data_IF_781568826771
#
_entry.id   IF_781568826771
#
_cell.length_a   1.000
_cell.length_b   1.000
_cell.length_c   1.000
_cell.angle_alpha   90.00
_cell.angle_beta   90.00
_cell.angle_gamma   90.00
#
_symmetry.space_group_name_H-M   'P 1'
#
loop_
_entity.id
_entity.type
_entity.pdbx_description
1 polymer ?
#
# COMPACT_ATOMS: atom_id res chain seq x y z
N UNK A 1 10.86 24.00 16.68
CA UNK A 1 11.63 23.26 17.10
C UNK A 1 11.68 21.56 16.62
N UNK A 2 12.94 20.83 15.99
CA UNK A 2 12.95 19.88 15.24
C UNK A 2 12.69 18.91 15.81
N UNK A 3 11.72 17.92 16.04
CA UNK A 3 12.35 16.36 16.79
C UNK A 3 12.43 15.96 15.91
N UNK A 4 14.03 15.02 16.42
CA UNK A 4 14.35 14.51 15.68
C UNK A 4 13.66 12.67 15.59
N UNK A 5 13.73 12.13 13.84
CA UNK A 5 13.21 10.96 14.39
C UNK A 5 14.23 10.00 15.67
N UNK A 6 13.75 9.21 15.99
CA UNK A 6 14.12 8.30 16.98
C UNK A 6 14.22 7.22 16.21
N UNK A 7 15.21 6.42 16.02
CA UNK A 7 15.41 5.14 15.50
C UNK A 7 15.70 4.08 16.76
N UNK A 8 14.99 3.09 16.81
CA UNK A 8 14.90 2.30 17.63
C UNK A 8 15.17 1.00 16.92
N UNK A 9 16.31 0.01 17.07
CA UNK A 9 17.28 -0.58 16.85
C UNK A 9 16.45 -2.31 17.62
N UNK A 10 15.64 -3.01 17.45
CA UNK A 10 15.56 -4.46 18.08
C UNK A 10 16.46 -5.40 17.68
N UNK A 11 17.62 -5.52 17.49
CA UNK A 11 18.17 -6.59 17.02
C UNK A 11 18.43 -7.54 18.05
N UNK A 12 18.19 -9.12 17.77
CA UNK A 12 19.17 -10.31 18.14
C UNK A 12 20.18 -10.98 18.04
N UNK A 13 20.96 -10.84 18.35
CA UNK A 13 22.23 -11.43 17.97
C UNK A 13 22.31 -12.49 17.02
N UNK A 14 22.12 -12.58 15.88
CA UNK A 14 21.90 -13.86 14.97
C UNK A 14 22.27 -13.68 13.71
N UNK A 15 23.12 -14.47 13.18
CA UNK A 15 24.36 -14.18 12.02
C UNK A 15 23.76 -13.52 11.25
N UNK A 16 24.22 -12.55 10.27
CA UNK A 16 24.12 -11.97 8.83
C UNK A 16 24.39 -12.65 8.04
N UNK A 17 23.23 -13.38 7.38
CA UNK A 17 23.38 -14.00 6.07
C UNK A 17 24.48 -12.74 5.07
N UNK A 18 24.37 -13.41 3.89
CA UNK A 18 25.19 -12.68 2.95
C UNK A 18 24.60 -11.44 2.06
N UNK A 19 25.06 -10.32 2.45
CA UNK A 19 24.58 -8.83 1.93
C UNK A 19 24.16 -9.16 0.37
N UNK A 20 23.09 -8.96 0.10
CA UNK A 20 22.63 -8.88 -1.34
C UNK A 20 23.58 -7.95 -1.75
N UNK A 21 24.68 -7.90 -2.53
CA UNK A 21 25.53 -6.75 -3.54
C UNK A 21 25.15 -6.66 -4.96
N UNK A 22 24.28 -5.46 -4.91
CA UNK A 22 24.23 -4.81 -6.33
C UNK A 22 24.82 -4.23 -7.00
N UNK A 23 25.50 -4.39 -8.15
CA UNK A 23 26.66 -3.49 -8.41
C UNK A 23 25.76 -1.98 -9.05
N UNK A 24 26.48 -0.83 -9.09
CA UNK A 24 25.74 0.52 -9.56
C UNK A 24 25.97 0.42 -10.95
N UNK A 25 24.55 1.09 -11.58
CA UNK A 25 24.62 0.74 -13.38
C UNK A 25 24.55 1.80 -13.62
N UNK A 26 25.12 2.29 -15.17
CA UNK A 26 24.95 3.41 -15.81
C UNK A 26 23.79 3.74 -16.14
N UNK A 27 23.06 4.68 -15.79
CA UNK A 27 21.90 5.20 -15.94
C UNK A 27 21.57 5.11 -17.72
N UNK A 28 20.97 3.96 -18.57
CA UNK A 28 20.10 4.59 -19.27
C UNK A 28 18.56 4.81 -19.49
N UNK A 29 18.71 5.26 -19.96
CA UNK A 29 16.66 5.98 -20.53
C UNK A 29 15.89 5.21 -19.38
N UNK A 30 15.14 5.71 -18.50
CA UNK A 30 13.73 4.16 -18.38
C UNK A 30 13.05 3.52 -19.31
N UNK A 31 12.82 2.57 -19.66
CA UNK A 31 12.34 1.87 -20.68
C UNK A 31 10.91 1.56 -19.66
N UNK A 32 10.29 1.61 -20.00
CA UNK A 32 9.13 1.50 -19.35
C UNK A 32 8.31 -0.08 -20.12
N UNK A 33 7.62 -1.24 -19.48
CA UNK A 33 6.88 -2.31 -20.18
C UNK A 33 5.71 -2.98 -19.43
N UNK A 34 5.03 -2.65 -19.89
CA UNK A 34 3.10 -3.21 -19.28
C UNK A 34 3.24 -4.86 -19.81
N UNK A 35 2.60 -5.47 -18.83
CA UNK A 35 1.90 -6.50 -19.75
C UNK A 35 0.88 -7.33 -18.69
N UNK A 36 0.15 -8.58 -19.14
CA UNK A 36 -0.67 -9.36 -18.84
C UNK A 36 -0.01 -10.65 -18.82
N UNK A 37 -0.05 -11.23 -17.25
CA UNK A 37 0.35 -12.74 -17.27
C UNK A 37 -1.00 -13.16 -16.54
N UNK A 38 -0.94 -14.46 -17.98
CA UNK A 38 -2.38 -14.94 -17.34
C UNK A 38 -1.90 -16.69 -17.15
N UNK A 39 -2.72 -16.90 -15.73
CA UNK A 39 -2.15 -18.04 -15.10
C UNK A 39 -3.70 -18.74 -14.27
N UNK A 40 -3.18 -20.21 -13.86
CA UNK A 40 -4.14 -20.33 -12.60
C UNK A 40 -3.32 -20.66 -11.74
N UNK A 41 -3.79 -20.08 -10.63
CA UNK A 41 -3.77 -19.45 -9.10
C UNK A 41 -4.86 -20.34 -8.10
N UNK A 42 -3.74 -20.93 -6.87
CA UNK A 42 -4.58 -21.48 -6.18
C UNK A 42 -4.99 -20.22 -5.17
N UNK A 43 -6.13 -20.14 -5.42
CA UNK A 43 -6.76 -18.82 -4.06
C UNK A 43 -7.37 -19.17 -2.97
N UNK A 44 -6.39 -18.37 -1.72
CA UNK A 44 -6.83 -19.16 -0.06
C UNK A 44 -8.47 -19.54 -0.08
N UNK A 45 -9.16 -18.67 -0.49
CA UNK A 45 -11.26 -18.70 -0.30
C UNK A 45 -11.44 -19.30 -1.52
N UNK A 46 -10.76 -19.59 -2.73
CA UNK A 46 -11.51 -19.87 -4.30
C UNK A 46 -11.26 -20.98 -4.69
N UNK A 47 -9.84 -21.50 -4.25
CA UNK A 47 -9.41 -22.94 -5.20
C UNK A 47 -8.98 -22.46 -5.94
N UNK A 48 -9.01 -23.01 -7.48
CA UNK A 48 -7.90 -22.82 -8.57
C UNK A 48 -8.56 -21.76 -9.42
N UNK A 49 -8.32 -20.81 -9.60
CA UNK A 49 -8.94 -19.60 -10.63
C UNK A 49 -8.35 -19.42 -11.92
N UNK A 50 -8.38 -19.16 -12.85
CA UNK A 50 -7.84 -18.33 -13.97
C UNK A 50 -7.88 -16.55 -13.59
N UNK A 51 -6.28 -16.27 -13.50
CA UNK A 51 -6.41 -14.89 -13.50
C UNK A 51 -5.37 -13.87 -14.25
N UNK A 52 -5.73 -12.97 -14.57
CA UNK A 52 -5.08 -12.10 -15.63
C UNK A 52 -4.45 -11.10 -14.74
N UNK A 53 -3.48 -11.14 -14.42
CA UNK A 53 -1.77 -10.13 -13.61
C UNK A 53 -1.63 -9.00 -14.40
N UNK A 54 -2.23 -7.66 -14.47
CA UNK A 54 -1.63 -6.89 -15.20
C UNK A 54 -0.68 -6.56 -14.12
N UNK A 55 0.62 -6.15 -15.27
CA UNK A 55 2.12 -5.52 -14.37
C UNK A 55 2.51 -4.34 -15.17
N UNK A 56 3.53 -3.74 -14.24
CA UNK A 56 4.11 -2.36 -15.31
C UNK A 56 5.67 -2.39 -14.65
N UNK A 57 6.22 -2.61 -15.54
CA UNK A 57 7.58 -2.27 -15.35
C UNK A 57 8.54 -1.15 -15.91
N UNK A 58 8.97 -0.35 -14.80
CA UNK A 58 9.82 0.45 -15.44
C UNK A 58 10.87 1.19 -14.39
N UNK A 59 12.20 2.15 -15.13
CA UNK A 59 12.96 2.44 -14.82
C UNK A 59 14.54 1.60 -15.60
N UNK A 60 15.59 2.13 -15.33
CA UNK A 60 16.86 1.61 -15.75
C UNK A 60 17.09 -0.11 -15.75
N UNK A 61 17.22 -0.71 -16.85
CA UNK A 61 17.12 -2.46 -17.37
C UNK A 61 17.87 -2.63 -16.22
N UNK A 62 19.50 -1.99 -16.04
CA UNK A 62 20.31 -2.75 -15.03
C UNK A 62 20.30 -2.45 -14.00
N UNK A 63 19.49 -1.61 -12.99
CA UNK A 63 19.29 -1.03 -11.91
C UNK A 63 18.33 -2.39 -10.64
N UNK A 64 19.10 -1.73 -9.75
CA UNK A 64 18.50 -3.15 -8.67
C UNK A 64 16.89 -2.75 -8.76
N UNK A 65 16.34 -3.80 -8.63
CA UNK A 65 14.93 -4.22 -8.65
C UNK A 65 14.03 -3.76 -7.54
N UNK A 66 12.67 -3.33 -7.34
CA UNK A 66 12.09 -3.05 -6.37
C UNK A 66 10.89 -3.64 -6.75
N UNK A 67 10.16 -4.64 -5.98
CA UNK A 67 8.67 -4.58 -5.68
C UNK A 67 8.01 -3.20 -5.06
N UNK A 68 7.35 -2.32 -5.84
CA UNK A 68 6.11 -0.94 -5.39
C UNK A 68 4.93 -1.08 -5.20
N UNK A 69 4.52 -1.19 -3.79
CA UNK A 69 2.92 -1.50 -4.08
C UNK A 69 2.22 -0.33 -2.76
N UNK A 70 0.78 0.28 -3.35
CA UNK A 70 0.52 0.91 -2.50
C UNK A 70 -0.77 0.88 -2.14
N UNK A 71 -1.87 1.25 -1.44
CA UNK A 71 -2.71 0.86 -0.40
C UNK A 71 -4.03 0.56 -1.51
N UNK A 72 -5.10 -0.01 -1.75
CA UNK A 72 -5.86 -0.79 -2.36
C UNK A 72 -6.05 0.42 -3.78
N UNK A 73 -6.34 1.34 -3.22
CA UNK A 73 -6.43 2.69 -4.69
C UNK A 73 -5.09 2.22 -5.71
N UNK A 74 -4.12 2.05 -5.03
CA UNK A 74 -2.82 2.09 -6.39
C UNK A 74 -2.94 0.64 -7.08
N UNK A 75 -2.47 1.09 -8.24
CA UNK A 75 -2.30 0.84 -9.33
C UNK A 75 -0.75 -0.19 -9.77
N UNK A 76 -0.59 -1.05 -11.16
CA UNK A 76 0.51 -0.54 -11.62
C UNK A 76 1.51 0.61 -11.95
N UNK A 77 0.67 1.82 -11.96
CA UNK A 77 1.20 2.67 -12.49
C UNK A 77 2.07 3.61 -11.84
N UNK A 78 3.08 3.15 -10.79
CA UNK A 78 3.92 4.00 -9.80
C UNK A 78 4.39 5.61 -10.26
N UNK A 79 5.18 5.64 -11.28
CA UNK A 79 5.76 6.75 -11.95
C UNK A 79 5.23 7.21 -13.21
N UNK A 80 5.04 8.28 -13.93
CA UNK A 80 4.73 8.51 -15.41
C UNK A 80 6.42 8.07 -15.92
N UNK A 81 6.27 7.61 -17.30
CA UNK A 81 7.28 7.27 -17.52
C UNK A 81 6.74 7.27 -19.54
N UNK A 82 7.46 6.86 -20.29
CA UNK A 82 7.88 6.49 -21.35
C UNK A 82 6.27 6.10 -22.09
N UNK A 83 6.07 5.27 -21.46
CA UNK A 83 4.49 4.40 -21.75
C UNK A 83 3.32 4.90 -21.23
N UNK A 84 3.40 5.38 -20.39
CA UNK A 84 2.15 6.58 -19.54
C UNK A 84 3.04 7.79 -18.77
N UNK A 85 2.89 8.73 -19.17
CA UNK A 85 3.57 9.90 -19.06
C UNK A 85 2.33 10.46 -17.89
N UNK A 86 1.45 10.33 -17.63
CA UNK A 86 0.71 10.41 -16.99
C UNK A 86 1.33 10.39 -15.18
N UNK A 87 1.07 11.30 -14.20
CA UNK A 87 1.13 10.88 -12.41
C UNK A 87 1.34 9.87 -12.34
N UNK A 88 1.88 8.93 -12.00
CA UNK A 88 1.73 7.56 -10.91
C UNK A 88 1.01 7.97 -9.55
N UNK A 89 0.72 6.60 -9.03
CA UNK A 89 0.30 6.98 -7.66
C UNK A 89 1.08 7.53 -6.41
N UNK A 90 2.92 7.20 -7.02
CA UNK A 90 3.25 7.38 -5.62
C UNK A 90 4.62 8.52 -6.79
N UNK A 91 4.14 9.47 -7.82
CA UNK A 91 5.14 10.36 -7.79
C UNK A 91 5.91 11.50 -7.28
N UNK A 92 5.26 11.59 -6.18
CA UNK A 92 6.18 12.40 -4.97
C UNK A 92 7.55 11.71 -4.69
N UNK A 93 7.79 10.47 -4.63
CA UNK A 93 8.87 9.57 -4.75
C UNK A 93 9.67 9.53 -5.81
N UNK A 94 9.08 9.86 -6.65
CA UNK A 94 10.15 10.13 -7.84
C UNK A 94 11.73 10.04 -7.98
N UNK A 95 11.88 11.07 -7.12
CA UNK A 95 13.13 11.32 -6.63
C UNK A 95 14.01 10.49 -6.29
N UNK A 96 13.29 9.75 -5.72
CA UNK A 96 14.05 8.21 -4.81
C UNK A 96 14.20 6.87 -5.87
N UNK A 97 12.90 6.63 -6.26
CA UNK A 97 12.52 5.31 -7.48
C UNK A 97 13.08 5.59 -8.40
N UNK A 98 13.65 6.40 -9.12
CA UNK A 98 13.55 6.60 -10.95
C UNK A 98 15.42 6.13 -10.38
N UNK A 99 16.31 5.98 -9.80
CA UNK A 99 17.56 5.37 -9.52
C UNK A 99 17.06 3.71 -9.70
N UNK A 100 15.84 3.34 -9.12
CA UNK A 100 15.38 1.76 -9.16
C UNK A 100 14.74 0.95 -10.40
N UNK A 101 14.91 0.03 -10.90
CA UNK A 101 13.99 -0.65 -11.77
C UNK A 101 12.37 -0.96 -10.84
N UNK A 102 11.39 -0.68 -11.18
CA UNK A 102 9.97 -0.56 -10.02
C UNK A 102 9.36 -1.89 -11.02
N UNK A 103 8.89 -2.69 -10.01
CA UNK A 103 7.79 -4.06 -10.71
C UNK A 103 6.94 -3.52 -9.81
N UNK A 104 5.64 -3.58 -10.69
CA UNK A 104 4.27 -3.22 -9.61
C UNK A 104 2.88 -3.74 -10.37
N UNK A 105 1.86 -4.19 -10.29
CA UNK A 105 0.97 -4.48 -10.55
C UNK A 105 -0.38 -4.11 -9.79
N UNK A 106 -1.74 -4.29 -11.06
CA UNK A 106 -2.93 -4.54 -10.52
C UNK A 106 -2.73 -5.23 -9.45
N UNK A 107 -3.81 -5.18 -8.28
CA UNK A 107 -4.00 -5.97 -7.22
C UNK A 107 -5.35 -6.89 -7.96
N UNK A 108 -5.32 -8.41 -7.73
CA UNK A 108 -6.31 -8.76 -7.94
C UNK A 108 -7.87 -8.67 -6.96
N UNK A 109 -8.90 -8.92 -7.78
CA UNK A 109 -10.02 -8.35 -6.84
C UNK A 109 -10.08 -7.03 -7.42
N UNK A 110 -9.33 -6.67 -8.66
CA UNK A 110 -9.47 -5.00 -9.25
C UNK A 110 -9.91 -5.14 -10.34
N UNK A 111 -11.36 -5.27 -10.73
CA UNK A 111 -12.11 -5.21 -11.85
C UNK A 111 -11.57 -6.59 -13.43
N UNK A 112 -11.09 -7.53 -12.27
CA UNK A 112 -10.85 -8.84 -12.97
C UNK A 112 -11.88 -9.94 -13.13
N UNK A 113 -13.01 -9.63 -12.49
CA UNK A 113 -14.60 -10.52 -12.21
C UNK A 113 -13.97 -11.59 -11.15
N UNK A 114 -13.20 -11.24 -10.58
CA UNK A 114 -12.78 -12.62 -9.25
C UNK A 114 -14.09 -11.91 -8.24
N UNK A 115 -15.12 -12.43 -8.22
CA UNK A 115 -15.75 -12.65 -6.99
C UNK A 115 -16.40 -13.51 -5.69
N UNK A 116 -14.86 -13.68 -5.41
CA UNK A 116 -14.22 -14.66 -3.60
C UNK A 116 -13.84 -13.71 -3.10
N UNK A 117 -13.45 -14.15 -2.05
CA UNK A 117 -12.78 -13.32 -1.04
C UNK A 117 -11.18 -13.42 -1.02
N UNK A 118 -10.56 -12.54 -1.36
CA UNK A 118 -9.06 -12.62 -1.90
C UNK A 118 -8.50 -12.00 -0.18
N UNK A 119 -7.13 -12.70 -0.45
CA UNK A 119 -6.11 -12.31 0.52
C UNK A 119 -4.81 -11.95 0.34
N UNK A 120 -4.11 -11.55 1.69
CA UNK A 120 -2.51 -10.71 1.40
C UNK A 120 -2.03 -11.96 1.03
N UNK A 121 -2.18 -12.95 0.58
CA UNK A 121 -1.04 -14.20 -0.01
C UNK A 121 -1.54 -14.55 -0.83
N UNK A 122 -2.65 -14.32 -1.42
CA UNK A 122 -3.43 -14.47 -2.91
C UNK A 122 -2.49 -13.25 -3.73
N UNK A 123 -2.31 -12.00 -3.25
CA UNK A 123 -1.81 -11.16 -3.67
C UNK A 123 -0.14 -10.88 -4.29
N UNK A 124 0.22 -11.88 -2.66
CA UNK A 124 1.82 -12.02 -2.75
C UNK A 124 1.77 -13.09 -4.16
N UNK A 125 1.40 -14.25 -3.49
CA UNK A 125 1.31 -15.30 -4.74
C UNK A 125 1.01 -14.51 -6.70
N UNK A 126 0.66 -13.56 -6.62
CA UNK A 126 0.18 -13.07 -8.01
C UNK A 126 1.87 -12.32 -8.04
N UNK A 127 2.21 -11.76 -7.26
CA UNK A 127 3.55 -10.92 -7.80
C UNK A 127 4.36 -12.55 -7.94
N UNK A 128 4.21 -13.33 -7.25
CA UNK A 128 5.42 -14.07 -7.58
C UNK A 128 5.22 -14.92 -8.67
N UNK A 129 4.36 -15.13 -9.34
CA UNK A 129 3.47 -15.80 -10.32
C UNK A 129 4.24 -14.77 -11.68
N UNK A 130 4.28 -13.38 -11.22
CA UNK A 130 5.09 -12.01 -12.58
C UNK A 130 6.34 -12.14 -12.28
N UNK A 131 6.67 -12.39 -11.48
CA UNK A 131 8.10 -12.90 -11.43
C UNK A 131 8.79 -14.17 -12.18
N UNK A 132 8.29 -15.08 -11.71
CA UNK A 132 8.99 -15.90 -12.52
C UNK A 132 8.55 -15.52 -14.03
N UNK A 133 7.22 -15.58 -14.39
CA UNK A 133 6.80 -15.15 -15.70
C UNK A 133 8.26 -14.35 -16.69
N UNK A 134 8.26 -13.26 -15.88
CA UNK A 134 9.67 -12.07 -16.37
C UNK A 134 10.89 -12.66 -16.02
N UNK A 135 11.48 -14.15 -15.57
CA UNK A 135 12.29 -14.51 -15.12
C UNK A 135 13.13 -14.46 -14.14
N UNK A 136 12.48 -13.11 -13.29
CA UNK A 136 13.48 -12.81 -12.09
C UNK A 136 13.46 -13.40 -10.97
N UNK A 137 14.36 -13.72 -10.70
CA UNK A 137 14.87 -14.51 -9.44
C UNK A 137 14.47 -14.04 -8.09
N UNK A 138 15.40 -12.89 -7.85
CA UNK A 138 15.23 -12.48 -6.88
C UNK A 138 15.01 -10.56 -7.04
N UNK A 139 14.64 -10.25 -6.28
CA UNK A 139 14.42 -8.63 -5.80
C UNK A 139 15.47 -7.85 -4.59
N UNK A 140 15.65 -6.96 -4.78
CA UNK A 140 16.88 -5.84 -3.60
C UNK A 140 15.86 -5.96 -3.14
N UNK A 141 14.67 -5.39 -2.82
CA UNK A 141 13.58 -5.22 -1.84
C UNK A 141 11.79 -4.89 -2.55
N UNK A 142 10.82 -4.69 -1.28
CA UNK A 142 9.55 -5.06 -1.40
C UNK A 142 9.89 -3.65 -0.34
N UNK A 143 9.07 -2.55 -1.33
CA UNK A 143 8.89 -1.70 -0.78
C UNK A 143 7.03 -1.18 -0.81
N UNK A 144 6.63 -1.48 0.54
CA UNK A 144 4.99 -1.57 0.48
C UNK A 144 4.42 -0.44 1.14
N UNK A 145 3.27 0.10 1.05
CA UNK A 145 2.32 1.25 1.94
C UNK A 145 1.22 1.13 2.15
N UNK A 146 0.63 1.12 3.26
CA UNK A 146 -0.53 0.66 3.81
C UNK A 146 -0.80 -1.15 3.57
N UNK A 147 -1.95 -1.25 2.52
CA UNK A 147 -2.57 -2.54 1.91
C UNK A 147 -1.21 -3.17 0.83
N UNK A 148 0.00 -2.64 0.72
CA UNK A 148 0.89 -2.71 -0.24
C UNK A 148 1.69 -3.52 0.83
N UNK A 149 2.04 -3.06 2.15
CA UNK A 149 2.92 -3.19 3.00
C UNK A 149 2.72 -4.70 3.91
N UNK A 150 1.52 -5.04 3.74
CA UNK A 150 0.60 -6.16 4.44
C UNK A 150 0.82 -7.34 3.23
N UNK A 151 0.64 -6.96 2.02
CA UNK A 151 1.01 -8.30 0.84
C UNK A 151 3.06 -8.19 1.12
N UNK A 152 3.56 -7.22 0.94
CA UNK A 152 4.95 -7.18 1.07
C UNK A 152 5.33 -8.09 2.29
N UNK A 153 4.74 -8.03 4.01
CA UNK A 153 5.06 -8.81 5.39
C UNK A 153 4.33 -10.38 4.39
N UNK A 154 3.83 -10.48 3.59
CA UNK A 154 3.12 -11.96 3.45
C UNK A 154 3.88 -12.59 2.66
N UNK A 155 4.76 -11.52 1.40
CA UNK A 155 4.98 -12.15 0.22
C UNK A 155 6.84 -12.65 1.51
N UNK A 156 7.28 -11.60 2.21
CA UNK A 156 8.49 -12.03 2.76
C UNK A 156 8.29 -13.67 3.66
N UNK A 157 6.85 -13.39 4.40
CA UNK A 157 7.01 -14.68 5.07
C UNK A 157 6.86 -15.65 4.28
N UNK A 158 6.32 -15.87 3.00
CA UNK A 158 5.55 -17.15 1.50
C UNK A 158 6.94 -17.15 0.89
N UNK A 159 7.40 -16.16 0.40
CA UNK A 159 8.65 -15.79 -0.45
C UNK A 159 9.91 -15.76 -0.30
N UNK A 160 10.27 -15.81 1.11
CA UNK A 160 11.46 -15.16 1.68
C UNK A 160 12.98 -15.06 0.51
N UNK A 161 13.19 -16.37 -0.07
CA UNK A 161 14.04 -16.99 -0.53
C UNK A 161 14.16 -15.55 -2.02
N UNK A 162 13.17 -14.60 -2.27
CA UNK A 162 13.00 -14.06 -3.51
C UNK A 162 13.40 -12.44 -3.16
N UNK A 163 13.56 -12.28 -1.85
CA UNK A 163 13.44 -11.18 -1.40
C UNK A 163 15.08 -10.87 -0.56
N UNK A 164 15.94 -9.49 -0.84
CA UNK A 164 16.58 -9.24 0.18
C UNK A 164 16.08 -7.91 1.42
N UNK A 165 15.19 -7.72 1.59
CA UNK A 165 14.46 -6.72 2.50
C UNK A 165 12.78 -6.64 1.83
N UNK A 166 12.05 -6.05 3.17
CA UNK A 166 11.36 -5.36 3.18
C UNK A 166 10.86 -3.84 3.85
N UNK A 167 10.80 -3.19 2.82
CA UNK A 167 10.06 -2.01 4.20
C UNK A 167 8.56 -1.77 3.66
N UNK A 168 8.01 -1.82 5.24
CA UNK A 168 6.18 -1.45 5.05
C UNK A 168 6.22 -0.50 5.82
N UNK A 169 5.29 0.51 5.34
CA UNK A 169 5.15 1.85 5.71
C UNK A 169 3.56 1.87 5.88
N UNK A 170 3.10 1.84 7.12
CA UNK A 170 2.01 2.29 7.78
C UNK A 170 0.93 0.80 7.43
N UNK A 171 1.59 -0.05 7.58
CA UNK A 171 0.91 -1.84 7.49
C UNK A 171 1.99 -2.29 8.48
N UNK A 172 0.64 -3.27 9.24
CA UNK A 172 0.75 -4.17 10.54
C UNK A 172 0.73 -5.46 10.08
N UNK A 173 1.10 -6.70 10.69
CA UNK A 173 1.00 -8.21 10.78
C UNK A 173 -0.48 -8.25 10.64
N UNK A 174 -1.16 -7.46 11.38
CA UNK A 174 -2.88 -7.84 11.05
C UNK A 174 -3.62 -6.64 11.07
N UNK A 175 -4.76 -6.56 10.67
CA UNK A 175 -5.40 -5.64 10.72
C UNK A 175 -6.30 -4.95 12.16
N UNK A 176 -6.19 -3.98 12.44
CA UNK A 176 -6.75 -3.66 13.80
C UNK A 176 -7.89 -3.63 13.75
N UNK A 177 -8.39 -4.04 15.06
CA UNK A 177 -10.00 -4.40 15.06
C UNK A 177 -10.62 -2.86 14.55
N UNK A 178 -10.68 -1.90 15.32
CA UNK A 178 -11.07 -0.36 15.16
C UNK A 178 -11.01 -0.18 13.53
N UNK A 179 -10.52 -0.69 12.78
CA UNK A 179 -9.91 -0.12 11.42
C UNK A 179 -10.82 -1.21 10.97
N UNK A 180 -10.92 -2.50 11.27
CA UNK A 180 -11.66 -3.58 10.33
C UNK A 180 -13.23 -3.01 10.79
N UNK A 181 -13.74 -2.60 12.02
CA UNK A 181 -14.76 -2.20 12.21
C UNK A 181 -15.27 -1.29 11.30
N UNK A 182 -14.90 -0.35 10.84
CA UNK A 182 -14.95 0.96 10.47
C UNK A 182 -15.04 0.66 8.65
N UNK A 183 -14.12 -0.37 8.10
CA UNK A 183 -14.30 -0.87 6.80
C UNK A 183 -15.88 -1.63 6.48
N UNK A 184 -15.98 -2.38 7.62
CA UNK A 184 -17.33 -3.10 7.69
C UNK A 184 -18.55 -2.41 7.22
N UNK A 185 -18.39 -1.25 8.14
CA UNK A 185 -19.63 -0.38 7.79
C UNK A 185 -19.10 0.69 6.72
N UNK A 186 -18.30 0.75 5.86
CA UNK A 186 -18.13 1.00 4.76
C UNK A 186 -18.69 0.09 3.42
N UNK A 187 -18.56 -1.43 3.62
CA UNK A 187 -19.03 -2.72 2.52
C UNK A 187 -20.56 -2.57 3.56
N UNK A 188 -21.05 -2.04 4.25
CA UNK A 188 -22.82 -2.32 4.43
C UNK A 188 -22.82 -0.67 3.56
N UNK A 189 -22.57 0.32 3.83
CA UNK A 189 -23.17 1.67 2.94
C UNK A 189 -23.14 1.04 1.54
N UNK A 190 -21.85 0.44 0.70
CA UNK A 190 -22.01 0.04 -0.50
C UNK A 190 -23.41 -0.82 -0.95
N UNK A 191 -23.34 -1.91 -0.33
CA UNK A 191 -24.37 -2.86 -0.30
C UNK A 191 -25.52 -2.01 -0.32
N UNK A 192 -26.34 -1.32 0.83
CA UNK A 192 -27.11 -0.30 0.96
C UNK A 192 -27.31 -0.28 -0.48
N UNK A 193 -26.33 1.15 -0.86
CA UNK A 193 -26.37 1.86 -1.98
C UNK A 193 -26.76 1.02 -3.16
N UNK A 194 -26.42 -0.31 -3.35
CA UNK A 194 -26.51 -1.08 -4.17
C UNK A 194 -27.78 -1.71 -4.59
N UNK A 195 -28.97 -1.43 -3.31
CA UNK A 195 -30.06 -1.98 -3.07
C UNK A 195 -31.30 -0.58 -3.45
N UNK A 196 -30.86 0.49 -3.36
CA UNK A 196 -31.57 1.64 -3.38
C UNK A 196 -31.56 2.92 -3.99
N UNK A 197 -30.21 3.32 -4.23
CA UNK A 197 -29.64 4.42 -5.10
C UNK A 197 -28.97 3.76 -6.84
N UNK A 198 -28.54 5.07 -7.15
CA UNK A 198 -27.65 5.04 -8.52
C UNK A 198 -26.71 4.45 -8.20
N UNK A 199 -26.15 3.66 -9.13
CA UNK A 199 -24.80 2.80 -9.14
C UNK A 199 -23.70 3.71 -8.89
N UNK A 200 -22.53 3.43 -8.03
CA UNK A 200 -22.04 4.15 -7.09
C UNK A 200 -22.32 4.72 -6.05
N UNK A 201 -23.37 5.21 -5.90
CA UNK A 201 -23.82 5.92 -4.66
C UNK A 201 -23.36 5.52 -3.43
N UNK A 202 -23.92 4.41 -3.06
CA UNK A 202 -23.12 3.90 -1.60
C UNK A 202 -21.67 3.78 -1.82
N UNK A 203 -20.99 3.63 -2.87
CA UNK A 203 -19.50 3.68 -2.92
C UNK A 203 -18.65 4.86 -2.62
N UNK A 204 -19.36 6.32 -3.29
CA UNK A 204 -18.98 7.06 -2.76
C UNK A 204 -19.33 8.09 -1.78
N UNK A 205 -19.97 7.22 -0.73
CA UNK A 205 -20.24 7.51 1.03
C UNK A 205 -19.32 7.27 1.16
N UNK A 206 -19.07 5.43 0.85
CA UNK A 206 -17.98 4.69 1.68
C UNK A 206 -16.63 5.07 2.07
N UNK A 207 -16.23 6.16 0.31
CA UNK A 207 -15.40 6.36 0.48
C UNK A 207 -15.24 8.11 1.17
N UNK A 208 -16.43 8.48 1.53
CA UNK A 208 -16.06 9.67 2.11
C UNK A 208 -15.87 9.22 3.69
N UNK A 209 -16.42 8.53 4.07
CA UNK A 209 -16.18 8.01 5.48
C UNK A 209 -14.87 7.33 5.47
N UNK A 210 -14.10 6.59 4.80
CA UNK A 210 -12.72 6.45 4.47
C UNK A 210 -12.06 7.63 4.56
N UNK A 211 -12.33 8.53 4.06
CA UNK A 211 -11.50 9.64 4.05
C UNK A 211 -11.06 10.47 5.31
N UNK A 212 -12.06 10.16 6.55
CA UNK A 212 -12.29 10.36 7.51
C UNK A 212 -11.03 9.92 8.50
N UNK A 213 -10.96 8.88 8.18
CA UNK A 213 -10.51 8.05 8.66
C UNK A 213 -8.69 7.62 8.63
N UNK A 214 -8.73 8.13 6.91
CA UNK A 214 -7.00 8.66 6.82
C UNK A 214 -6.58 9.83 7.12
N UNK A 215 -7.42 10.49 7.69
CA UNK A 215 -6.68 11.92 8.27
C UNK A 215 -7.13 12.12 9.58
N UNK A 216 -6.27 13.04 10.05
CA UNK A 216 -6.45 13.70 11.20
C UNK A 216 -7.44 14.70 11.53
N UNK A 217 -8.40 14.92 12.89
CA UNK A 217 -9.03 16.03 13.22
C UNK A 217 -7.88 17.38 12.99
N UNK A 218 -6.63 17.49 13.42
CA UNK A 218 -5.80 18.55 13.37
C UNK A 218 -5.67 18.53 11.50
N UNK A 219 -5.53 18.11 10.78
CA UNK A 219 -5.39 18.20 9.38
C UNK A 219 -6.72 18.90 8.76
N UNK A 220 -8.11 18.41 9.24
CA UNK A 220 -9.26 18.66 9.02
C UNK A 220 -9.67 20.26 9.51
N UNK A 221 -8.69 20.57 11.02
CA UNK A 221 -9.29 21.72 11.29
C UNK A 221 -8.72 23.17 10.50
N UNK A 222 -7.13 22.49 10.39
CA UNK A 222 -6.35 24.07 9.51
C UNK A 222 -6.69 23.66 8.16
N UNK A 223 -7.36 22.95 7.45
CA UNK A 223 -8.08 22.75 6.17
C UNK A 223 -9.76 23.51 6.10
N UNK A 224 -10.31 23.31 6.82
CA UNK A 224 -11.45 23.80 6.80
C UNK A 224 -12.04 24.45 7.97
N UNK A 225 -11.80 25.82 7.91
CA UNK A 225 -11.91 27.26 8.80
C UNK A 225 -13.17 27.40 8.21
N UNK A 226 -13.92 27.94 7.82
CA UNK A 226 -15.03 28.05 7.54
C UNK A 226 -16.33 27.69 8.72
N UNK A 227 -17.01 28.48 9.07
CA UNK A 227 -17.63 28.11 9.93
C UNK A 227 -19.08 27.29 8.95
N UNK A 228 -20.04 26.45 9.48
CA UNK A 228 -20.86 25.85 8.92
C UNK A 228 -22.36 26.79 8.73
N UNK A 229 -22.32 26.39 7.02
CA UNK A 229 -23.60 27.40 6.57
C UNK A 229 -24.59 27.07 6.11
N UNK A 230 -26.02 27.88 6.59
CA UNK A 230 -27.26 27.38 6.02
C UNK A 230 -27.19 27.59 4.60
N UNK A 231 -27.40 26.79 3.60
CA UNK A 231 -27.89 27.01 2.41
C UNK A 231 -29.32 26.25 2.01
N UNK A 232 -30.35 27.44 2.28
CA UNK A 232 -31.86 26.94 1.93
C UNK A 232 -32.36 26.34 3.44
N UNK A 233 -32.31 25.19 3.51
CA UNK A 233 -33.23 24.97 4.90
C UNK A 233 -32.16 23.22 5.51
N UNK A 234 -30.60 23.44 4.77
CA UNK A 234 -29.55 22.89 5.13
C UNK A 234 -28.49 23.44 5.87
N UNK A 235 -27.94 22.62 6.95
CA UNK A 235 -26.69 23.35 7.15
C UNK A 235 -25.83 22.15 6.20
N UNK A 236 -24.63 23.12 5.48
CA UNK A 236 -23.30 22.46 5.36
C UNK A 236 -22.14 22.60 6.09
N UNK A 237 -21.16 21.67 6.04
CA UNK A 237 -20.49 21.92 6.70
C UNK A 237 -19.06 22.11 5.52
N UNK A 238 -17.78 23.20 5.86
CA UNK A 238 -17.08 23.11 5.08
C UNK A 238 -16.48 22.03 4.17
N UNK A 239 -16.08 21.18 4.14
CA UNK A 239 -15.61 20.07 4.46
C UNK A 239 -16.39 18.95 3.10
N UNK A 240 -17.99 18.79 3.10
CA UNK A 240 -18.76 18.29 2.30
C UNK A 240 -18.26 17.93 0.98
N UNK A 241 -18.25 19.53 -0.01
CA UNK A 241 -18.07 19.77 -1.34
C UNK A 241 -16.24 18.76 -1.74
N UNK A 242 -15.69 18.71 -0.68
CA UNK A 242 -14.19 17.99 -0.88
C UNK A 242 -14.37 16.68 -0.26
N UNK A 243 -15.35 15.78 0.58
CA UNK A 243 -15.50 14.29 0.66
C UNK A 243 -16.54 13.90 -0.63
N UNK A 244 -17.60 15.01 -0.81
CA UNK A 244 -18.28 14.31 -2.24
C UNK A 244 -17.11 14.02 -3.67
N UNK A 245 -16.38 15.28 -3.51
CA UNK A 245 -14.74 14.72 -4.93
C UNK A 245 -14.47 13.78 -4.81
N UNK A 246 -14.30 13.67 -3.46
CA UNK A 246 -13.12 12.08 -3.33
C UNK A 246 -14.03 10.98 -3.54
N UNK A 247 -15.33 10.95 -2.99
CA UNK A 247 -16.06 10.05 -3.25
C UNK A 247 -16.40 9.62 -4.80
N UNK A 248 -16.59 10.79 -6.01
CA UNK A 248 -16.74 11.10 -7.47
C UNK A 248 -15.56 10.08 -7.47
N UNK A 249 -13.96 10.51 -7.26
CA UNK A 249 -13.19 9.68 -7.67
C UNK A 249 -12.79 8.30 -7.26
N UNK A 250 -13.35 8.01 -6.07
CA UNK A 250 -13.53 6.43 -6.16
C UNK A 250 -14.64 5.85 -7.09
N UNK A 251 -15.55 6.26 -7.14
CA UNK A 251 -16.67 5.45 -8.25
C UNK A 251 -15.50 5.59 -9.57
N UNK A 252 -15.00 6.50 -9.78
CA UNK A 252 -14.45 6.24 -11.25
C UNK A 252 -12.92 5.12 -11.15
N UNK A 253 -12.54 4.72 -9.68
CA UNK A 253 -11.65 3.91 -9.83
C UNK A 253 -11.78 2.88 -9.93
N UNK A 254 -12.94 2.51 -8.87
CA UNK A 254 -13.80 0.81 -8.81
C UNK A 254 -15.32 0.96 -8.77
N UNK A 255 -15.52 -0.10 -9.25
CA UNK A 255 -17.00 -1.10 -9.03
C UNK A 255 -16.98 -1.28 -7.36
N UNK A 256 -17.99 -1.60 -7.28
CA UNK A 256 -18.72 -2.04 -5.80
C UNK A 256 -18.09 -3.29 -5.58
N UNK A 257 -17.76 -4.29 -6.39
CA UNK A 257 -17.48 -5.49 -6.20
C UNK A 257 -16.16 -5.76 -5.81
N UNK A 258 -14.87 -5.18 -6.65
CA UNK A 258 -13.67 -4.60 -6.66
C UNK A 258 -12.97 -3.61 -5.32
N UNK A 259 -13.98 -2.94 -4.70
CA UNK A 259 -14.01 -2.15 -3.55
C UNK A 259 -14.22 -3.32 -2.39
N UNK A 260 -15.03 -3.82 -2.16
CA UNK A 260 -15.77 -4.90 -1.25
C UNK A 260 -14.55 -5.76 -1.41
N UNK A 261 -13.80 -6.59 -2.45
CA UNK A 261 -12.91 -7.59 -2.32
C UNK A 261 -11.57 -7.18 -1.70
N UNK A 262 -11.07 -5.39 -2.08
CA UNK A 262 -9.91 -5.41 -1.50
C UNK A 262 -10.06 -4.81 -0.14
N UNK A 263 -11.37 -4.24 0.16
CA UNK A 263 -11.51 -4.17 1.61
C UNK A 263 -11.88 -5.18 2.39
N UNK A 264 -12.44 -6.37 2.01
CA UNK A 264 -11.94 -7.52 2.87
C UNK A 264 -10.75 -8.24 2.68
N UNK A 265 -9.84 -7.70 1.79
CA UNK A 265 -8.31 -8.63 1.85
C UNK A 265 -7.91 -8.11 3.27
N UNK A 266 -8.06 -6.46 3.10
CA UNK A 266 -7.19 -6.02 4.00
C UNK A 266 -7.28 -6.49 6.27
N UNK A 267 -9.09 -7.13 5.84
CA UNK A 267 -9.19 -7.81 7.39
C UNK A 267 -8.69 -8.83 7.30
N UNK A 268 -8.36 -9.61 6.22
CA UNK A 268 -8.26 -10.77 6.24
C UNK A 268 -6.73 -11.10 6.45
N UNK A 269 -5.41 -10.41 6.15
CA UNK A 269 -4.77 -9.98 6.31
C UNK A 269 -3.89 -10.75 7.92
N UNK A 270 -3.47 -11.55 8.29
CA UNK A 270 -2.70 -12.07 9.17
C UNK A 270 -1.50 -12.70 9.13
N UNK A 271 -0.13 -12.59 9.78
CA UNK A 271 0.90 -13.20 9.58
C UNK A 271 1.46 -12.96 11.01
N UNK A 272 2.10 -14.12 11.14
CA UNK A 272 3.06 -13.91 12.32
C UNK A 272 4.27 -13.53 11.95
N UNK A 273 4.82 -12.60 13.07
CA UNK A 273 6.09 -11.56 12.47
C UNK A 273 7.28 -12.31 12.21
N UNK A 274 7.42 -13.21 13.23
CA UNK A 274 8.36 -14.28 13.37
C UNK A 274 8.56 -15.36 12.10
N UNK A 275 7.84 -15.49 11.31
CA UNK A 275 7.97 -15.62 10.39
C UNK A 275 8.59 -15.03 8.91
N UNK A 276 8.73 -13.77 9.12
CA UNK A 276 9.58 -12.61 8.53
C UNK A 276 11.10 -13.36 8.41
N UNK A 277 11.57 -13.52 7.28
CA UNK A 277 13.02 -14.11 7.69
C UNK A 277 13.90 -13.36 6.54
N UNK A 278 13.87 -12.09 6.31
CA UNK A 278 14.45 -11.23 5.60
C UNK A 278 14.57 -9.81 6.83
N UNK A 279 15.53 -9.11 6.42
CA UNK A 279 15.66 -7.45 7.09
C UNK A 279 14.41 -6.65 6.82
N UNK A 280 14.00 -6.22 7.69
CA UNK A 280 12.04 -5.33 7.78
C UNK A 280 13.05 -4.41 8.49
N UNK A 281 12.42 -3.44 7.59
CA UNK A 281 12.35 -1.62 7.98
C UNK A 281 11.12 -1.50 8.12
N UNK A 282 10.57 -1.06 9.46
CA UNK A 282 8.88 -0.47 9.27
C UNK A 282 8.97 0.57 9.79
N UNK A 283 8.00 1.49 8.68
CA UNK A 283 7.87 2.85 9.04
C UNK A 283 6.42 3.20 9.52
N UNK A 284 6.33 3.51 10.83
CA UNK A 284 5.16 4.33 11.31
C UNK A 284 5.42 5.88 11.16
N UNK A 285 3.39 5.98 11.28
CA UNK A 285 3.23 7.41 11.33
C UNK A 285 2.39 7.56 12.43
N UNK A 286 3.11 8.82 13.73
CA UNK A 286 2.51 9.11 14.93
C UNK A 286 1.41 8.81 15.20
N UNK A 287 0.66 9.85 13.97
CA UNK A 287 -0.90 10.05 14.03
C UNK A 287 -1.45 9.11 13.64
N UNK A 288 -1.51 8.03 13.09
CA UNK A 288 -1.91 7.07 11.85
C UNK A 288 -3.16 6.64 12.95
N UNK A 289 -4.25 7.00 12.58
CA UNK A 289 -5.43 6.31 13.48
C UNK A 289 -6.15 4.85 12.85
N UNK A 290 -5.68 4.41 11.58
CA UNK A 290 -5.87 2.97 10.84
C UNK A 290 -4.76 1.72 10.92
N UNK A 291 -3.48 2.25 11.31
CA UNK A 291 -2.62 1.27 11.73
C UNK A 291 -2.07 2.05 12.64
N UNK A 292 -2.33 2.08 14.07
CA UNK A 292 -1.71 2.52 15.11
C UNK A 292 0.05 2.07 15.27
N UNK A 293 0.41 2.94 15.80
CA UNK A 293 1.85 2.69 15.96
C UNK A 293 2.38 1.85 16.88
N UNK A 294 1.80 1.26 17.70
CA UNK A 294 1.59 0.36 18.74
C UNK A 294 1.84 -0.90 18.12
N UNK A 295 0.74 -1.37 17.08
CA UNK A 295 1.02 -2.47 16.22
C UNK A 295 2.33 -2.45 15.24
N UNK A 296 2.63 -1.36 15.35
CA UNK A 296 3.67 -1.77 14.22
C UNK A 296 4.96 -1.58 15.37
N UNK A 297 5.29 -1.35 16.42
CA UNK A 297 5.77 -1.54 17.27
C UNK A 297 6.45 -3.16 17.58
N UNK A 298 4.87 -3.53 17.75
CA UNK A 298 4.78 -5.25 18.06
C UNK A 298 5.00 -5.87 17.10
N UNK A 299 4.76 -5.47 15.91
CA UNK A 299 5.56 -6.31 14.80
C UNK A 299 7.18 -6.00 14.42
N UNK A 300 7.91 -5.03 14.68
CA UNK A 300 9.26 -5.13 14.83
C UNK A 300 9.69 -5.64 15.80
N UNK A 301 9.03 -5.54 17.41
CA UNK A 301 9.84 -6.39 18.56
C UNK A 301 9.77 -7.89 18.20
N UNK A 302 8.86 -8.18 17.75
CA UNK A 302 8.59 -9.64 17.07
C UNK A 302 9.03 -10.43 15.79
N UNK A 303 9.78 -9.13 14.70
CA UNK A 303 9.98 -9.93 13.81
C UNK A 303 11.56 -9.83 14.29
N UNK A 304 12.67 -11.25 13.60
CA UNK A 304 13.95 -11.46 13.76
C UNK A 304 14.83 -10.37 13.85
N UNK A 305 14.83 -9.79 12.86
CA UNK A 305 15.59 -8.86 12.13
C UNK A 305 14.86 -7.00 11.43
N UNK A 306 14.74 -6.31 12.45
CA UNK A 306 13.35 -5.43 11.95
C UNK A 306 14.05 -3.96 12.76
N UNK A 307 14.07 -3.16 12.00
CA UNK A 307 13.69 -1.47 12.48
C UNK A 307 12.53 -0.78 12.47
N UNK A 308 12.45 -0.07 13.35
CA UNK A 308 11.10 1.00 13.26
C UNK A 308 11.61 2.02 13.40
N UNK A 309 11.33 3.19 12.42
CA UNK A 309 11.33 4.59 11.96
C UNK A 309 9.95 5.33 12.44
N UNK A 310 9.78 6.06 13.63
CA UNK A 310 8.77 6.65 13.38
C UNK A 310 8.54 8.12 12.96
N UNK A 311 7.99 8.05 12.25
CA UNK A 311 7.86 9.86 11.71
C UNK A 311 6.25 10.90 11.80
N UNK A 312 6.89 12.23 12.62
CA UNK A 312 5.94 12.80 13.10
C UNK A 312 4.96 13.74 11.92
N UNK A 313 4.42 13.36 11.40
CA UNK A 313 3.09 13.96 10.60
C UNK A 313 1.58 14.34 11.30
N UNK A 314 1.11 15.39 10.74
CA UNK A 314 -0.28 15.34 10.85
C UNK A 314 -1.27 15.27 9.69
N UNK A 315 -0.95 14.85 9.03
CA UNK A 315 -1.76 13.79 7.82
C UNK A 315 -2.29 12.43 8.11
N UNK A 316 -1.84 11.77 9.16
CA UNK A 316 -2.58 10.62 10.01
C UNK A 316 -1.83 9.55 8.88
N UNK A 317 -2.80 8.10 8.26
CA UNK A 317 -2.47 7.32 7.27
C UNK A 317 -2.04 7.75 5.99
N UNK A 318 -2.56 9.25 5.72
CA UNK A 318 -1.92 9.21 3.89
C UNK A 318 -0.56 10.34 4.00
N UNK A 319 0.26 9.88 4.97
CA UNK A 319 1.84 10.61 5.37
C UNK A 319 2.19 9.87 3.92
N UNK A 320 2.43 9.06 4.06
CA UNK A 320 3.39 8.21 2.82
C UNK A 320 3.15 8.98 1.44
N UNK A 321 2.04 9.73 1.08
CA UNK A 321 1.67 10.67 0.42
C UNK A 321 1.93 11.71 -0.01
N UNK A 322 2.32 12.25 1.42
CA UNK A 322 2.31 13.65 1.54
C UNK A 322 3.66 14.10 2.03
N UNK A 323 4.21 13.54 3.19
CA UNK A 323 5.25 13.46 3.98
C UNK A 323 6.79 13.13 2.79
N UNK A 324 6.51 14.03 1.60
CA UNK A 324 7.85 13.03 0.55
C UNK A 324 9.28 13.17 1.50
N UNK A 325 9.58 13.95 1.25
CA UNK A 325 10.90 14.06 2.07
C UNK A 325 11.35 13.32 3.36
N UNK A 326 10.81 13.21 4.47
CA UNK A 326 10.43 12.34 5.60
C UNK A 326 10.48 10.28 5.20
N UNK A 327 9.46 10.27 4.19
CA UNK A 327 9.62 9.03 3.87
C UNK A 327 10.57 8.76 2.74
N UNK A 328 11.25 9.66 2.03
CA UNK A 328 12.76 9.36 1.24
C UNK A 328 13.60 9.04 2.05
N UNK A 329 13.60 9.81 2.92
CA UNK A 329 15.18 9.40 4.10
C UNK A 329 14.59 8.40 4.61
N UNK A 330 13.66 7.98 5.17
CA UNK A 330 13.40 6.60 5.50
C UNK A 330 13.89 5.54 4.40
N UNK A 331 13.60 5.52 3.19
CA UNK A 331 13.65 4.73 2.30
C UNK A 331 15.29 4.42 1.93
N UNK A 332 15.35 5.50 2.25
CA UNK A 332 16.88 5.86 1.85
C UNK A 332 17.85 4.65 2.82
N UNK A 333 17.11 5.30 4.16
CA UNK A 333 18.28 4.43 5.35
C UNK A 333 17.82 3.28 5.30
N UNK A 334 16.62 2.82 5.07
CA UNK A 334 16.01 1.39 5.27
C UNK A 334 16.77 0.23 3.86
N UNK A 335 17.24 1.08 2.53
CA UNK A 335 17.92 0.15 1.12
C UNK A 335 19.18 0.69 1.11
N UNK A 336 20.39 1.29 1.79
CA UNK A 336 21.38 1.77 1.72
C UNK A 336 21.96 1.39 3.02
N UNK A 337 21.14 0.14 4.04
CA UNK A 337 21.65 -0.43 5.44
C UNK A 337 21.70 -1.80 4.52
#
# INVERSE_FOLDING_TARGET
MSLVAASLHVASESALGPACRFTEAHVTEPLAERGVHHCSLSLTHAGQCQVAIRWELCGPVNAPLLIVAGGISATRHVLGNDVDSSEGWWQAQAHFLRRYRVLAIDWLGDGDGIDAPIDSRDQANAIAAVLDALGIAKVRAFVGASYGAMVGLQFAAAHAHRLCAVVAISGAHRSHPWSSALRSIQRKIVELGSLQCAEGHGLALARQLAMLSYRTPKEFSSRFTDPVALEGNRAVCPAESYLEACGQRACARFDAASYRRLSESIDLHSIEPESIRVPLSVIAIDSDQLVPSEDLAELAVRAPDAWLHVISSHYGHDAFLKETSAIGAALNDALDA
#
